data_IF_731734107299
#
_entry.id   IF_731734107299
#
_cell.length_a   1.000
_cell.length_b   1.000
_cell.length_c   1.000
_cell.angle_alpha   90.00
_cell.angle_beta   90.00
_cell.angle_gamma   90.00
#
_symmetry.space_group_name_H-M   'P 1'
#
loop_
_entity.id
_entity.type
_entity.pdbx_description
1 polymer ?
#
# COMPACT_ATOMS: atom_id res chain seq x y z
N UNK A 1 -4.59 8.07 -11.28
CA UNK A 1 -3.66 7.48 -10.49
C UNK A 1 -2.79 8.31 -10.44
N UNK A 2 -2.16 8.23 -9.05
CA UNK A 2 -0.86 8.65 -8.55
C UNK A 2 0.19 7.48 -8.40
N UNK A 3 1.52 8.00 -9.46
CA UNK A 3 1.95 6.69 -9.83
C UNK A 3 2.74 6.02 -8.80
N UNK A 4 2.39 5.05 -7.99
CA UNK A 4 3.36 4.37 -7.10
C UNK A 4 5.02 3.95 -7.61
N UNK A 5 6.26 4.80 -7.63
CA UNK A 5 7.50 4.74 -7.93
C UNK A 5 8.22 4.04 -7.05
N UNK A 6 7.90 4.15 -5.30
CA UNK A 6 7.86 3.74 -4.60
C UNK A 6 8.85 2.14 -4.59
N UNK A 7 10.24 2.21 -4.28
CA UNK A 7 11.04 1.18 -4.28
C UNK A 7 11.47 0.71 -2.20
N UNK A 8 9.94 0.29 -1.73
CA UNK A 8 10.30 0.56 0.01
C UNK A 8 9.97 -0.49 0.48
N UNK A 9 10.44 -1.32 1.71
CA UNK A 9 9.62 -1.90 2.71
C UNK A 9 9.86 -1.29 4.20
N UNK A 10 9.14 -1.65 4.65
CA UNK A 10 8.84 -1.12 6.22
C UNK A 10 8.61 -2.48 7.00
N UNK A 11 8.90 -2.76 7.78
CA UNK A 11 8.71 -4.42 8.78
C UNK A 11 8.96 -3.86 10.57
N UNK A 12 7.57 -4.25 10.81
CA UNK A 12 7.52 -4.40 11.79
C UNK A 12 7.59 -2.94 12.77
N UNK A 13 7.63 -1.64 12.19
CA UNK A 13 8.20 -0.44 12.52
C UNK A 13 9.64 -0.09 12.63
N UNK A 14 10.26 -1.09 12.97
CA UNK A 14 11.93 -0.85 13.46
C UNK A 14 12.54 -0.61 12.25
N UNK A 15 12.30 -1.60 11.14
CA UNK A 15 13.62 -1.74 10.31
C UNK A 15 12.69 -1.00 8.48
N UNK A 16 13.74 -0.63 7.90
CA UNK A 16 12.92 0.33 6.25
C UNK A 16 14.64 -0.16 5.53
N UNK A 17 13.62 -0.84 4.35
CA UNK A 17 14.50 -0.96 3.12
C UNK A 17 14.15 0.79 2.19
N UNK A 18 15.00 1.57 1.40
CA UNK A 18 14.93 2.31 0.52
C UNK A 18 15.76 1.82 -0.54
N UNK A 19 15.37 1.80 -1.56
CA UNK A 19 16.54 1.96 -2.89
C UNK A 19 16.04 2.16 -4.01
N UNK A 20 16.72 1.32 -5.52
CA UNK A 20 16.04 1.19 -6.40
C UNK A 20 15.43 -0.16 -6.92
N UNK A 21 15.87 -0.82 -6.23
CA UNK A 21 14.89 -2.34 -6.90
C UNK A 21 13.32 -2.23 -6.78
N UNK A 22 13.24 -2.88 -7.54
CA UNK A 22 11.50 -3.37 -8.00
C UNK A 22 11.34 -5.18 -7.14
N UNK A 23 10.22 -4.96 -6.71
CA UNK A 23 9.74 -6.67 -6.74
C UNK A 23 9.65 -7.80 -8.11
N UNK A 24 10.60 -7.48 -8.48
CA UNK A 24 10.55 -8.27 -9.67
C UNK A 24 12.34 -9.22 -10.36
N UNK A 25 12.32 -9.88 -11.09
CA UNK A 25 13.36 -10.44 -11.27
C UNK A 25 14.27 -10.05 -11.91
N UNK A 26 14.22 -8.42 -12.94
CA UNK A 26 14.86 -8.01 -13.69
C UNK A 26 15.73 -6.92 -12.27
N UNK A 27 14.94 -6.57 -11.18
CA UNK A 27 16.21 -5.59 -10.03
C UNK A 27 16.73 -6.22 -8.91
N UNK A 28 15.81 -8.05 -8.51
CA UNK A 28 16.35 -8.59 -7.77
C UNK A 28 17.27 -9.98 -7.99
N UNK A 29 17.52 -10.11 -9.63
CA UNK A 29 18.41 -11.42 -9.81
C UNK A 29 20.00 -10.75 -9.83
N UNK A 30 20.21 -9.96 -9.43
CA UNK A 30 21.99 -8.99 -9.64
C UNK A 30 22.64 -9.10 -11.05
N UNK A 31 22.44 -10.03 -12.11
CA UNK A 31 22.85 -9.91 -12.88
C UNK A 31 22.12 -9.38 -14.36
N UNK A 32 21.35 -8.70 -14.08
CA UNK A 32 20.51 -8.07 -15.00
C UNK A 32 20.85 -6.62 -14.56
N UNK A 33 19.80 -5.87 -14.20
CA UNK A 33 19.54 -4.54 -13.85
C UNK A 33 20.27 -4.42 -12.20
N UNK A 34 21.40 -3.25 -12.45
CA UNK A 34 22.44 -2.89 -11.22
C UNK A 34 21.35 -1.95 -10.47
N UNK A 35 20.80 -2.24 -9.32
CA UNK A 35 20.15 -1.73 -8.10
C UNK A 35 21.15 -1.67 -7.02
N UNK A 36 20.87 -0.46 -6.32
CA UNK A 36 21.24 -0.35 -5.09
C UNK A 36 19.47 0.14 -4.01
N UNK A 37 20.08 -0.59 -2.65
CA UNK A 37 19.43 -0.05 -1.65
C UNK A 37 20.39 -0.25 -0.47
N UNK A 38 19.89 0.61 0.64
CA UNK A 38 19.84 0.97 2.00
C UNK A 38 18.79 -0.08 2.70
N UNK A 39 19.43 -0.61 3.44
CA UNK A 39 18.88 -1.23 4.43
C UNK A 39 19.27 -0.53 6.40
N UNK A 40 18.05 0.09 7.56
CA UNK A 40 17.74 0.84 8.36
C UNK A 40 17.29 0.18 9.52
N UNK A 41 18.13 0.63 10.61
CA UNK A 41 16.96 0.26 11.71
C UNK A 41 17.95 1.33 13.22
N UNK A 42 17.01 1.68 14.11
CA UNK A 42 17.25 2.20 15.20
C UNK A 42 17.72 1.23 16.66
N UNK A 43 18.91 1.04 16.94
CA UNK A 43 19.25 0.37 17.74
C UNK A 43 18.57 0.37 18.62
N UNK A 44 18.34 1.72 19.50
CA UNK A 44 17.29 1.66 20.75
C UNK A 44 16.03 2.27 20.46
N UNK A 45 15.54 1.74 19.66
CA UNK A 45 14.02 1.54 19.11
C UNK A 45 13.08 0.44 18.20
N UNK A 46 14.38 -0.81 18.27
CA UNK A 46 13.94 -2.11 18.73
C UNK A 46 12.26 -2.34 19.07
N UNK A 47 11.25 -3.40 18.39
CA UNK A 47 9.93 -3.89 19.13
C UNK A 47 9.96 -4.72 20.20
N UNK A 48 11.22 -5.13 20.81
CA UNK A 48 11.31 -6.17 21.36
C UNK A 48 10.38 -6.86 22.75
N UNK A 49 10.53 -5.36 23.09
CA UNK A 49 10.08 -4.82 24.60
C UNK A 49 8.64 -4.23 24.36
N UNK A 50 8.69 -2.96 24.10
CA UNK A 50 7.88 -2.21 24.14
C UNK A 50 7.79 -1.76 22.00
N UNK A 51 6.86 -1.65 21.67
CA UNK A 51 6.61 -1.05 20.17
C UNK A 51 7.54 -0.57 19.64
N UNK A 52 7.81 -0.58 18.44
CA UNK A 52 8.91 0.49 18.24
C UNK A 52 8.10 1.54 18.09
N UNK A 53 8.74 2.80 18.43
CA UNK A 53 8.11 4.17 18.06
C UNK A 53 9.72 5.30 17.54
N UNK A 54 10.03 4.98 16.85
CA UNK A 54 11.75 5.74 16.05
C UNK A 54 10.82 6.44 14.97
N UNK A 55 11.72 6.69 14.17
CA UNK A 55 11.49 7.57 12.66
C UNK A 55 11.07 6.66 11.79
N UNK A 56 11.29 5.48 12.10
CA UNK A 56 10.55 4.75 11.11
C UNK A 56 8.89 4.25 10.92
N UNK A 57 8.66 4.49 12.30
CA UNK A 57 7.09 4.45 12.52
C UNK A 57 6.54 5.43 12.13
N UNK A 58 7.22 6.96 12.94
CA UNK A 58 6.64 8.27 12.22
C UNK A 58 6.45 8.17 10.96
N UNK A 59 7.82 7.79 9.94
CA UNK A 59 7.50 7.90 8.68
C UNK A 59 6.03 7.04 8.05
N UNK A 60 6.33 5.78 9.06
CA UNK A 60 5.38 4.76 8.06
C UNK A 60 4.08 5.33 8.79
N UNK A 61 3.69 6.26 9.54
CA UNK A 61 2.38 6.74 9.89
C UNK A 61 1.90 7.97 8.92
N UNK A 62 3.11 8.82 8.92
CA UNK A 62 3.30 10.09 8.11
C UNK A 62 2.73 9.53 6.24
N UNK A 63 3.02 8.50 5.60
CA UNK A 63 2.84 7.94 4.67
C UNK A 63 1.35 7.29 4.32
N UNK A 64 0.64 6.95 5.83
CA UNK A 64 -0.67 6.52 5.88
C UNK A 64 -1.58 7.38 6.07
N UNK A 65 -0.72 8.63 6.94
CA UNK A 65 -1.78 10.06 6.60
C UNK A 65 -2.02 10.58 5.66
N UNK A 66 -1.04 10.94 4.53
CA UNK A 66 -0.91 11.24 3.04
C UNK A 66 -1.84 10.05 2.48
N UNK A 67 -2.15 8.95 2.49
CA UNK A 67 -2.71 7.76 1.48
C UNK A 67 -4.25 7.63 2.21
N UNK A 68 -4.52 7.62 3.56
CA UNK A 68 -5.61 7.18 3.80
C UNK A 68 -6.02 8.83 4.28
N UNK A 69 -5.29 9.91 4.60
CA UNK A 69 -6.00 11.17 4.70
C UNK A 69 -6.63 11.59 5.94
N UNK A 70 -6.20 10.65 6.81
CA UNK A 70 -6.52 10.85 8.72
C UNK A 70 -5.18 9.86 9.55
N UNK A 71 -5.58 10.43 10.53
CA UNK A 71 -4.52 9.66 11.36
C UNK A 71 -5.46 8.33 12.57
N UNK A 72 -5.62 7.37 12.97
CA UNK A 72 -6.53 6.05 13.67
C UNK A 72 -5.73 5.69 14.50
N UNK A 73 -5.75 5.94 15.85
CA UNK A 73 -5.32 4.81 16.92
C UNK A 73 -5.09 3.20 16.40
N UNK A 74 -5.86 2.47 15.96
CA UNK A 74 -5.53 1.25 15.38
C UNK A 74 -4.30 1.18 14.20
N UNK A 75 -4.04 2.90 13.51
CA UNK A 75 -2.79 2.63 12.47
C UNK A 75 -1.74 2.52 13.39
N UNK A 76 -1.46 2.76 15.03
CA UNK A 76 -0.15 2.43 15.88
C UNK A 76 -0.60 1.13 16.04
N UNK A 77 -1.12 0.09 15.57
CA UNK A 77 -0.96 -1.51 15.64
C UNK A 77 -1.30 -1.78 14.24
N UNK A 78 -0.55 -1.89 13.14
CA UNK A 78 -0.72 -2.38 12.25
C UNK A 78 -0.73 -4.33 12.14
N UNK A 79 -0.05 -4.55 13.01
CA UNK A 79 -0.87 -6.11 13.33
C UNK A 79 -2.02 -6.41 13.81
N UNK A 80 -3.15 -5.61 14.20
CA UNK A 80 -3.86 -5.54 14.51
C UNK A 80 -5.20 -6.09 13.61
N UNK A 81 -6.03 -6.97 13.74
CA UNK A 81 -7.31 -7.13 12.75
C UNK A 81 -8.08 -6.31 12.79
N UNK A 82 -8.49 -5.13 14.21
CA UNK A 82 -8.83 -4.06 13.62
C UNK A 82 -8.38 -3.24 12.69
N UNK A 83 -6.74 -2.75 12.85
CA UNK A 83 -6.01 -2.01 12.05
C UNK A 83 -6.36 -2.37 10.09
N UNK A 84 -6.25 -3.60 10.06
CA UNK A 84 -6.71 -4.04 8.39
C UNK A 84 -8.01 -4.08 7.83
N UNK A 85 -8.82 -4.38 8.69
CA UNK A 85 -10.15 -4.01 8.37
C UNK A 85 -10.67 -2.43 8.07
N UNK A 86 -9.76 -1.48 9.16
CA UNK A 86 -10.03 -0.05 9.04
C UNK A 86 -9.49 0.23 7.53
N UNK A 87 -8.48 0.02 7.35
CA UNK A 87 -7.71 0.28 5.86
C UNK A 87 -8.38 -0.15 4.67
N UNK A 88 -8.96 -1.48 4.73
CA UNK A 88 -9.61 -2.33 4.21
C UNK A 88 -10.90 -1.08 3.81
N UNK A 89 -11.35 -1.03 4.85
CA UNK A 89 -12.82 -0.50 4.23
C UNK A 89 -12.97 0.95 4.32
N UNK A 90 -11.67 1.54 4.24
CA UNK A 90 -11.14 2.74 3.43
C UNK A 90 -11.17 2.92 2.17
N UNK A 91 -10.00 1.61 1.66
CA UNK A 91 -9.57 0.94 0.25
C UNK A 91 -10.73 1.06 -0.54
N UNK A 92 -11.83 0.71 -0.56
CA UNK A 92 -13.31 0.40 -0.91
C UNK A 92 -13.81 1.60 -1.15
N UNK A 93 -13.92 2.45 0.41
CA UNK A 93 -14.86 3.38 0.29
C UNK A 93 -14.38 4.39 -1.02
N UNK A 94 -12.76 4.51 -0.29
CA UNK A 94 -12.07 5.35 -1.72
C UNK A 94 -12.07 4.66 -3.33
N UNK A 95 -12.17 3.60 -3.34
CA UNK A 95 -12.70 3.22 -4.85
C UNK A 95 -13.93 3.18 -5.57
N UNK A 96 -14.89 2.90 -4.53
CA UNK A 96 -16.57 3.22 -4.66
C UNK A 96 -16.52 4.70 -5.53
N UNK A 97 -15.51 5.72 -4.44
CA UNK A 97 -15.86 7.07 -4.79
C UNK A 97 -14.91 7.55 -5.98
N UNK A 98 -14.17 6.76 -6.03
CA UNK A 98 -12.90 7.34 -7.40
C UNK A 98 -13.87 6.94 -8.51
N UNK A 99 -14.66 5.57 -8.79
CA UNK A 99 -15.26 4.99 -9.95
C UNK A 99 -17.25 5.67 -9.78
N UNK A 100 -17.07 6.13 -8.84
CA UNK A 100 -18.25 7.12 -9.25
C UNK A 100 -18.80 8.69 -10.37
N UNK A 101 -19.64 8.21 -10.54
CA UNK A 101 -19.86 9.77 -11.69
C UNK A 101 -21.10 10.18 -11.43
N UNK A 102 -21.24 11.43 -11.53
CA UNK A 102 -20.45 12.59 -11.54
C UNK A 102 -19.42 12.50 -10.12
N UNK A 103 -18.04 13.05 -10.07
CA UNK A 103 -17.15 13.22 -9.12
C UNK A 103 -18.04 14.16 -8.53
N UNK A 104 -18.54 14.37 -7.52
CA UNK A 104 -18.84 15.59 -6.53
C UNK A 104 -18.05 16.49 -5.95
N UNK A 105 -17.13 15.77 -5.12
CA UNK A 105 -16.01 15.99 -4.57
C UNK A 105 -14.69 15.81 -4.86
N UNK A 106 -13.65 16.12 -4.39
CA UNK A 106 -12.37 15.33 -4.10
C UNK A 106 -12.39 14.40 -3.54
N UNK A 107 -11.40 13.34 -3.82
CA UNK A 107 -11.05 12.33 -2.65
C UNK A 107 -10.82 12.79 -1.25
N UNK A 108 -11.08 11.80 -0.59
CA UNK A 108 -10.52 12.37 1.35
C UNK A 108 -9.08 11.45 1.30
N UNK A 109 -8.42 10.54 0.41
CA UNK A 109 -7.73 10.45 0.39
C UNK A 109 -7.23 9.33 -0.97
N UNK A 110 -6.13 8.91 -0.76
CA UNK A 110 -5.54 8.23 -2.42
C UNK A 110 -5.16 6.76 -2.24
N UNK A 111 -5.16 6.40 -1.39
CA UNK A 111 -5.22 4.27 -0.99
C UNK A 111 -6.45 4.03 -1.92
N UNK A 112 -6.82 3.54 -2.87
CA UNK A 112 -7.74 2.67 -3.26
C UNK A 112 -7.03 1.14 -2.84
N UNK A 113 -8.49 0.34 -2.82
CA UNK A 113 -8.24 -1.17 -3.26
C UNK A 113 -7.74 -1.23 -4.25
N UNK A 114 -6.69 -2.40 -4.33
CA UNK A 114 -6.84 -3.14 -5.47
C UNK A 114 -7.27 -3.68 -6.45
N UNK A 115 -7.88 -3.33 -7.59
CA UNK A 115 -9.52 -3.52 -8.03
C UNK A 115 -9.61 -5.20 -8.84
N UNK A 116 -8.99 -6.16 -7.91
CA UNK A 116 -9.22 -7.81 -7.68
C UNK A 116 -10.38 -8.06 -6.71
N UNK A 117 -10.73 -9.23 -7.17
CA UNK A 117 -11.37 -10.35 -6.19
C UNK A 117 -10.66 -11.34 -6.03
N UNK A 118 -10.89 -11.85 -4.93
CA UNK A 118 -9.81 -13.43 -4.69
C UNK A 118 -10.81 -14.51 -4.51
N UNK A 119 -11.30 -14.93 -5.07
CA UNK A 119 -12.01 -16.43 -4.44
C UNK A 119 -11.86 -17.36 -2.97
N UNK A 120 -12.69 -17.87 -2.88
CA UNK A 120 -12.07 -19.01 -1.90
C UNK A 120 -11.49 -19.94 -2.10
N UNK A 121 -11.22 -20.11 -3.40
CA UNK A 121 -10.01 -21.15 -4.05
C UNK A 121 -8.56 -20.43 -3.98
N UNK A 122 -8.47 -19.36 -3.72
CA UNK A 122 -7.25 -18.16 -3.55
C UNK A 122 -7.26 -17.69 -5.46
N UNK A 123 -8.05 -17.99 -6.38
CA UNK A 123 -8.15 -17.62 -7.63
C UNK A 123 -8.51 -16.18 -8.02
N UNK A 124 -7.64 -15.26 -8.93
CA UNK A 124 -7.59 -13.64 -8.66
C UNK A 124 -8.39 -13.50 -9.90
N UNK A 125 -9.63 -12.60 -9.62
CA UNK A 125 -10.30 -12.27 -10.51
C UNK A 125 -10.85 -10.73 -10.82
N UNK A 126 -11.39 -10.11 -11.72
CA UNK A 126 -11.93 -8.91 -11.42
C UNK A 126 -12.63 -8.46 -10.82
N UNK A 127 -12.91 -7.19 -9.72
CA UNK A 127 -13.84 -6.92 -9.35
C UNK A 127 -15.07 -6.53 -10.16
N UNK A 128 -16.41 -6.85 -9.97
CA UNK A 128 -17.36 -6.48 -10.39
C UNK A 128 -17.71 -5.01 -10.88
N UNK A 129 -18.17 -4.72 -11.85
CA UNK A 129 -18.02 -3.55 -12.03
C UNK A 129 -17.39 -2.77 -12.69
N UNK A 130 -16.15 -3.30 -12.70
CA UNK A 130 -14.80 -2.85 -13.50
C UNK A 130 -14.94 -3.19 -14.92
N UNK A 131 -14.34 -2.51 -16.05
CA UNK A 131 -14.17 -2.94 -17.89
C UNK A 131 -15.16 -1.84 -18.40
N UNK A 132 -16.16 -1.19 -17.63
CA UNK A 132 -17.17 -0.66 -18.68
C UNK A 132 -16.68 0.73 -18.91
N UNK A 133 -16.22 1.63 -17.87
CA UNK A 133 -16.07 2.88 -17.54
C UNK A 133 -15.13 3.80 -18.34
N UNK A 134 -13.93 3.19 -18.92
CA UNK A 134 -13.25 3.96 -19.65
C UNK A 134 -12.33 3.04 -20.67
N UNK A 135 -12.82 3.29 -21.85
CA UNK A 135 -12.18 3.02 -23.08
C UNK A 135 -10.99 3.42 -23.16
N UNK A 136 -9.96 3.95 -22.01
CA UNK A 136 -8.79 3.45 -22.27
C UNK A 136 -8.01 3.08 -20.80
N UNK A 137 -8.99 2.45 -20.37
CA UNK A 137 -7.95 1.68 -19.38
C UNK A 137 -7.83 0.21 -19.89
N UNK A 138 -6.45 -0.47 -19.97
CA UNK A 138 -6.13 -1.76 -20.14
C UNK A 138 -7.01 -2.39 -19.38
N UNK A 139 -7.41 -4.15 -19.73
CA UNK A 139 -7.94 -4.88 -18.94
C UNK A 139 -6.76 -5.51 -17.51
N UNK A 140 -6.93 -5.11 -16.29
CA UNK A 140 -6.48 -5.45 -14.82
C UNK A 140 -5.44 -6.92 -14.72
N UNK A 141 -6.43 -7.85 -15.30
CA UNK A 141 -5.57 -9.15 -15.74
C UNK A 141 -5.24 -8.92 -16.83
N UNK A 142 -4.09 -8.94 -17.32
CA UNK A 142 -3.14 -9.50 -18.61
C UNK A 142 -3.49 -10.89 -18.63
N UNK A 143 -3.55 -11.70 -19.04
CA UNK A 143 -3.52 -13.31 -20.06
C UNK A 143 -1.93 -13.33 -20.65
#
# INVERSE_FOLDING_TARGET
>A
MIYVHAKMMIVDDEYIIIGSANINQRSMDGARDSEIAMGAYQPYRLGRRVPARGEIHGFRMSLWYEHLGMLHECFVHPESEECIKKVNEMGEKYWDLYTTEPLERDLPGHLLRYPVAVSGEGSVTQLKGFGVKSDYMPPILTT
#
